data_IF_491335360853
#
_entry.id   IF_491335360853
#
_cell.length_a   1.000
_cell.length_b   1.000
_cell.length_c   1.000
_cell.angle_alpha   90.00
_cell.angle_beta   90.00
_cell.angle_gamma   90.00
#
_symmetry.space_group_name_H-M   'P 1'
#
loop_
_entity.id
_entity.type
_entity.pdbx_description
1 polymer ?
#
# COMPACT_ATOMS: atom_id res chain seq x y z
N UNK A 1 -21.53 2.07 1.96
CA UNK A 1 -20.85 1.56 0.83
C UNK A 1 -22.11 0.61 0.32
N UNK A 2 -21.79 -0.03 -0.85
CA UNK A 2 -22.93 -1.24 -1.53
C UNK A 2 -21.78 -1.89 -1.49
N UNK A 3 -22.08 -3.36 -1.31
CA UNK A 3 -21.74 -4.31 -1.39
C UNK A 3 -22.30 -5.05 -2.65
N UNK A 4 -22.00 -5.66 -3.62
CA UNK A 4 -21.97 -6.44 -4.86
C UNK A 4 -21.61 -7.73 -4.77
N UNK A 5 -22.30 -9.00 -5.59
CA UNK A 5 -21.62 -10.13 -5.75
C UNK A 5 -22.24 -10.50 -6.64
N UNK A 6 -21.18 -9.92 -8.00
CA UNK A 6 -21.90 -10.03 -9.27
C UNK A 6 -21.08 -11.55 -9.77
N UNK A 7 -20.50 -12.31 -8.92
CA UNK A 7 -19.82 -13.96 -9.00
C UNK A 7 -21.13 -14.96 -8.52
N UNK A 8 -21.86 -14.50 -8.12
CA UNK A 8 -22.85 -15.25 -7.12
C UNK A 8 -21.97 -16.33 -6.22
N UNK A 9 -20.99 -15.36 -5.43
CA UNK A 9 -20.02 -16.13 -4.94
C UNK A 9 -20.70 -16.39 -3.03
N UNK A 10 -20.23 -18.12 -2.70
CA UNK A 10 -21.23 -18.33 -1.49
C UNK A 10 -21.54 -17.24 0.30
N UNK A 11 -22.52 -17.43 0.50
CA UNK A 11 -23.22 -16.25 1.70
C UNK A 11 -21.89 -15.72 3.04
N UNK A 12 -21.05 -17.52 2.85
CA UNK A 12 -19.79 -17.06 3.74
C UNK A 12 -18.95 -16.11 3.59
N UNK A 13 -18.34 -15.29 1.91
CA UNK A 13 -17.84 -14.48 1.74
C UNK A 13 -18.24 -13.11 1.88
N UNK A 14 -19.93 -13.37 1.28
CA UNK A 14 -20.86 -11.57 1.73
C UNK A 14 -20.75 -12.03 2.99
N UNK A 15 -20.95 -12.38 4.00
CA UNK A 15 -21.38 -11.98 5.29
C UNK A 15 -19.84 -11.47 5.79
N UNK A 16 -18.85 -12.12 5.35
CA UNK A 16 -17.41 -11.76 5.59
C UNK A 16 -17.23 -9.94 5.08
N UNK A 17 -17.44 -9.62 4.36
CA UNK A 17 -17.67 -8.61 3.87
C UNK A 17 -18.35 -7.34 5.07
N UNK A 18 -19.63 -8.26 4.61
CA UNK A 18 -20.59 -7.05 6.14
C UNK A 18 -20.78 -6.97 7.26
N UNK A 19 -19.76 -8.14 7.75
CA UNK A 19 -19.12 -7.97 9.46
C UNK A 19 -17.98 -7.46 9.22
N UNK A 20 -17.31 -6.82 8.43
CA UNK A 20 -15.86 -6.15 8.51
C UNK A 20 -15.89 -5.11 9.61
N UNK A 21 -15.35 -5.01 10.82
CA UNK A 21 -15.67 -4.59 11.84
C UNK A 21 -14.33 -3.69 11.62
N UNK A 22 -13.51 -2.84 10.96
CA UNK A 22 -13.00 -2.28 11.01
C UNK A 22 -12.81 -0.62 11.70
N UNK A 23 -12.62 -0.74 12.72
CA UNK A 23 -12.57 0.72 13.44
C UNK A 23 -11.27 1.09 13.81
N UNK A 24 -11.12 2.67 13.51
CA UNK A 24 -10.15 3.33 13.93
C UNK A 24 -9.65 3.35 15.59
N UNK A 25 -10.98 2.82 16.24
CA UNK A 25 -11.31 3.57 17.65
C UNK A 25 -11.27 4.78 17.36
N UNK A 26 -11.20 5.41 19.08
CA UNK A 26 -11.36 6.78 19.15
C UNK A 26 -10.28 7.94 18.17
N UNK A 27 -9.33 7.57 17.43
CA UNK A 27 -8.21 8.31 16.92
C UNK A 27 -8.75 9.30 15.29
N UNK A 28 -8.47 10.35 15.81
CA UNK A 28 -8.63 11.17 14.24
C UNK A 28 -8.15 10.29 12.68
N UNK A 29 -7.01 9.82 12.96
CA UNK A 29 -6.43 9.32 11.97
C UNK A 29 -5.19 8.38 12.41
N UNK A 30 -5.29 6.79 11.30
CA UNK A 30 -4.42 6.10 11.26
C UNK A 30 -3.13 6.09 10.70
N UNK A 31 -2.19 5.34 11.10
CA UNK A 31 -0.82 5.07 10.19
C UNK A 31 -0.72 4.93 9.01
N UNK A 32 -1.84 3.80 8.74
CA UNK A 32 -2.34 3.70 7.24
C UNK A 32 -2.76 4.50 6.19
N UNK A 33 -4.10 5.77 7.43
CA UNK A 33 -4.21 6.86 6.39
C UNK A 33 -3.64 7.93 5.86
N UNK A 34 -2.70 8.18 7.22
CA UNK A 34 -1.61 9.24 7.43
C UNK A 34 -0.42 9.53 6.39
N UNK A 35 -0.17 8.28 5.87
CA UNK A 35 1.02 7.71 4.84
C UNK A 35 0.40 8.32 3.33
N UNK A 36 -1.16 8.00 3.27
CA UNK A 36 -1.79 8.32 2.14
C UNK A 36 -2.17 9.96 1.44
N UNK A 37 -2.55 9.82 0.38
CA UNK A 37 -3.18 10.59 0.07
C UNK A 37 -4.16 11.68 1.08
N UNK A 38 -4.45 12.89 1.31
CA UNK A 38 -5.29 13.42 2.29
C UNK A 38 -6.50 13.61 1.30
N UNK A 39 -6.52 13.47 -0.06
CA UNK A 39 -8.01 13.89 -0.89
C UNK A 39 -8.58 12.21 -0.78
N UNK A 40 -7.66 11.20 -1.14
CA UNK A 40 -8.23 9.89 -0.97
C UNK A 40 -9.07 9.76 0.22
N UNK A 41 -7.98 10.04 1.03
CA UNK A 41 -9.32 9.83 2.67
C UNK A 41 -10.51 10.57 2.50
N UNK A 42 -10.45 11.77 2.52
CA UNK A 42 -11.64 12.72 2.65
C UNK A 42 -12.70 12.54 1.45
N UNK A 43 -12.75 11.68 0.64
CA UNK A 43 -13.65 11.79 -0.75
C UNK A 43 -13.99 10.33 -0.32
N UNK A 44 -13.08 9.19 0.24
CA UNK A 44 -13.62 8.04 0.75
C UNK A 44 -14.32 8.11 1.71
N UNK A 45 -14.19 9.04 2.48
CA UNK A 45 -15.10 9.91 4.07
C UNK A 45 -16.86 10.11 3.41
N UNK A 46 -16.65 10.99 2.59
CA UNK A 46 -17.73 11.79 1.81
C UNK A 46 -18.41 10.67 1.46
N UNK A 47 -18.02 10.00 0.11
CA UNK A 47 -18.28 9.06 -0.85
C UNK A 47 -18.95 7.43 0.06
N UNK A 48 -18.84 7.36 0.94
CA UNK A 48 -18.88 6.05 2.13
C UNK A 48 -20.02 5.23 1.10
N UNK A 49 -20.82 6.00 0.93
CA UNK A 49 -22.53 5.41 0.70
C UNK A 49 -22.54 5.65 -0.74
N UNK A 50 -22.24 6.16 -1.44
CA UNK A 50 -22.27 6.21 -2.83
C UNK A 50 -20.96 4.98 -3.43
N UNK A 51 -19.51 4.63 -2.74
CA UNK A 51 -19.29 3.38 -3.36
C UNK A 51 -19.49 2.20 -2.81
N UNK A 52 -18.85 1.24 -4.18
CA UNK A 52 -19.26 0.14 -4.32
C UNK A 52 -18.40 -0.97 -4.43
N UNK A 53 -18.36 -1.71 -4.04
CA UNK A 53 -17.33 -2.88 -3.69
C UNK A 53 -17.86 -4.36 -4.20
N UNK A 54 -17.60 -5.34 -4.76
CA UNK A 54 -17.38 -6.58 -5.40
C UNK A 54 -17.10 -7.59 -4.41
N UNK A 55 -17.91 -8.69 -3.49
CA UNK A 55 -17.69 -9.29 -2.88
C UNK A 55 -15.89 -10.43 -3.48
N UNK A 56 -15.84 -10.13 -4.51
CA UNK A 56 -14.84 -10.58 -5.39
C UNK A 56 -13.55 -10.17 -4.76
N UNK A 57 -13.46 -8.78 -4.66
CA UNK A 57 -12.63 -7.43 -4.31
C UNK A 57 -11.88 -7.89 -2.87
N UNK A 58 -12.83 -8.52 -2.15
CA UNK A 58 -12.74 -8.58 -0.56
C UNK A 58 -11.75 -9.63 -0.40
N UNK A 59 -11.14 -10.66 -1.22
CA UNK A 59 -10.80 -11.95 -0.78
C UNK A 59 -9.25 -11.35 -0.66
N UNK A 60 -8.53 -10.18 -1.26
CA UNK A 60 -7.30 -10.35 -0.64
C UNK A 60 -7.15 -9.40 0.56
N UNK A 61 -8.34 -8.64 1.17
CA UNK A 61 -8.04 -8.39 2.42
C UNK A 61 -8.57 -9.64 3.46
N UNK A 62 -9.81 -10.46 2.97
CA UNK A 62 -9.72 -11.96 3.89
C UNK A 62 -8.63 -12.83 4.14
N UNK A 63 -7.84 -12.69 3.09
CA UNK A 63 -6.78 -13.38 3.50
C UNK A 63 -5.50 -12.46 4.13
N UNK A 64 -5.35 -11.63 3.91
CA UNK A 64 -4.36 -10.57 5.13
C UNK A 64 -5.07 -10.82 6.46
N UNK A 65 -6.16 -10.73 6.85
CA UNK A 65 -6.79 -11.00 8.09
C UNK A 65 -6.37 -12.18 8.66
N UNK A 66 -7.15 -13.31 7.69
CA UNK A 66 -6.80 -14.76 7.87
C UNK A 66 -5.26 -15.43 8.38
N UNK A 67 -4.43 -14.53 8.10
CA UNK A 67 -2.78 -14.65 8.03
C UNK A 67 -2.71 -14.15 9.09
N UNK A 68 -2.90 -12.90 9.62
CA UNK A 68 -2.63 -11.78 10.94
C UNK A 68 -3.33 -12.78 11.93
N UNK A 69 -4.56 -13.20 12.28
CA UNK A 69 -4.80 -13.69 13.28
C UNK A 69 -4.28 -15.20 13.56
N UNK A 70 -3.83 -15.91 12.20
CA UNK A 70 -2.95 -17.24 12.24
C UNK A 70 -1.85 -17.33 13.22
N UNK A 71 -1.28 -16.21 12.83
CA UNK A 71 0.16 -15.50 13.00
C UNK A 71 -0.05 -15.14 14.70
N UNK A 72 -1.12 -14.41 15.43
CA UNK A 72 -1.33 -13.98 16.57
C UNK A 72 -1.69 -15.17 17.23
N UNK A 73 -2.07 -16.32 16.91
CA UNK A 73 -2.32 -17.59 17.78
C UNK A 73 -1.37 -18.65 18.28
N UNK A 74 -0.02 -17.86 17.42
CA UNK A 74 1.34 -18.94 17.37
C UNK A 74 1.96 -18.03 18.36
N UNK A 75 1.69 -16.87 18.75
CA UNK A 75 3.06 -16.47 19.38
C UNK A 75 2.93 -16.41 20.64
N UNK A 76 4.05 -17.27 21.14
CA UNK A 76 4.11 -17.92 22.82
C UNK A 76 5.59 -17.58 23.53
N UNK A 77 6.20 -16.50 23.01
CA UNK A 77 7.64 -16.07 22.99
C UNK A 77 7.38 -15.01 24.16
N UNK A 78 8.33 -15.14 25.12
CA UNK A 78 8.64 -14.08 26.25
C UNK A 78 8.61 -12.74 25.59
N UNK A 79 8.36 -11.75 26.19
CA UNK A 79 8.61 -10.00 25.36
C UNK A 79 7.78 -10.36 23.82
N UNK A 80 7.23 -11.15 23.44
CA UNK A 80 6.67 -10.59 22.59
C UNK A 80 4.92 -9.54 22.80
N UNK A 81 4.78 -8.77 21.95
CA UNK A 81 3.44 -8.35 21.79
C UNK A 81 2.70 -8.06 20.52
N UNK A 82 1.64 -8.88 20.55
CA UNK A 82 0.98 -8.82 19.23
C UNK A 82 -0.03 -7.95 19.10
N UNK A 83 -0.37 -7.67 17.82
CA UNK A 83 -1.53 -6.51 17.84
C UNK A 83 -2.65 -5.40 18.31
N UNK A 84 -1.11 -4.74 18.88
CA UNK A 84 -1.01 -3.68 19.71
C UNK A 84 -1.49 -2.21 19.04
N UNK A 85 -2.49 -1.57 19.44
CA UNK A 85 -2.88 -0.51 19.35
C UNK A 85 -2.57 0.69 19.79
N UNK A 86 -1.76 1.63 19.84
CA UNK A 86 -0.63 2.89 20.13
C UNK A 86 -1.31 4.41 19.54
N UNK A 87 -1.52 5.02 20.18
CA UNK A 87 -2.19 6.46 20.05
C UNK A 87 -1.03 7.57 20.34
N UNK A 88 -1.07 8.27 19.67
CA UNK A 88 -0.51 9.85 20.47
C UNK A 88 -0.93 10.87 20.09
N UNK A 89 -0.91 11.84 20.94
CA UNK A 89 -1.58 13.23 20.19
C UNK A 89 -0.40 14.29 19.78
N UNK A 90 -0.99 14.81 18.58
CA UNK A 90 -0.13 15.85 17.68
C UNK A 90 -1.29 16.86 17.58
N UNK A 91 -0.94 18.16 17.41
CA UNK A 91 -1.95 19.31 17.01
C UNK A 91 -3.13 19.08 17.09
N UNK A 92 -3.67 18.80 18.35
CA UNK A 92 -4.95 18.03 19.03
C UNK A 92 -5.55 16.75 18.05
N UNK A 93 -5.09 16.51 17.37
CA UNK A 93 -5.22 15.29 16.33
C UNK A 93 -4.89 13.74 17.34
N UNK A 94 -5.57 13.21 17.32
CA UNK A 94 -5.33 11.48 17.98
C UNK A 94 -4.68 10.37 16.36
N UNK A 95 -3.12 10.49 16.41
CA UNK A 95 -2.87 9.45 15.46
C UNK A 95 -2.69 7.71 16.19
N UNK A 96 -3.02 6.93 15.31
CA UNK A 96 -3.11 6.03 16.12
C UNK A 96 -2.81 4.49 15.13
N UNK A 97 -1.70 3.74 15.79
CA UNK A 97 -1.52 2.59 14.71
C UNK A 97 -1.41 1.43 15.61
N UNK A 98 -2.17 0.15 14.42
CA UNK A 98 -1.78 -1.11 15.18
C UNK A 98 -0.91 -1.96 14.78
N UNK A 99 0.20 -2.11 15.31
CA UNK A 99 1.36 -3.12 15.34
C UNK A 99 1.44 -4.48 15.36
N UNK A 100 1.43 -4.99 14.38
CA UNK A 100 1.00 -6.80 13.72
C UNK A 100 2.37 -7.02 15.07
N UNK A 101 3.40 -7.10 15.42
CA UNK A 101 4.50 -7.58 16.40
C UNK A 101 5.54 -6.89 16.71
N UNK A 102 5.78 -7.02 17.83
CA UNK A 102 6.58 -6.52 18.30
C UNK A 102 8.01 -7.40 19.54
N UNK A 103 8.75 -7.26 19.12
CA UNK A 103 9.69 -8.26 20.33
C UNK A 103 10.49 -7.12 20.64
N UNK A 104 10.69 -7.49 22.60
CA UNK A 104 11.32 -7.09 23.14
C UNK A 104 13.21 -8.29 23.30
N UNK A 105 14.14 -7.63 23.10
CA UNK A 105 14.99 -8.05 23.21
C UNK A 105 15.85 -6.59 23.96
N UNK A 106 16.26 -7.55 24.73
CA UNK A 106 16.72 -7.12 26.34
C UNK A 106 16.47 -5.33 26.55
N UNK A 107 17.21 -4.46 25.90
CA UNK A 107 16.36 -2.59 26.19
C UNK A 107 16.11 -2.35 24.93
N UNK A 108 15.69 -3.18 23.87
CA UNK A 108 15.25 -2.26 22.74
C UNK A 108 13.91 -3.38 21.79
N UNK A 109 13.49 -2.67 21.16
CA UNK A 109 12.36 -3.57 20.34
C UNK A 109 12.27 -3.18 18.68
N UNK A 110 12.42 -5.00 18.54
CA UNK A 110 12.01 -4.94 17.00
C UNK A 110 10.57 -5.21 16.49
N UNK A 111 10.44 -4.72 15.52
CA UNK A 111 9.01 -4.44 14.60
C UNK A 111 9.01 -5.06 13.43
N UNK A 112 8.12 -5.81 13.19
CA UNK A 112 7.93 -7.03 12.49
C UNK A 112 6.56 -6.67 11.90
N UNK A 113 6.28 -6.08 10.49
CA UNK A 113 4.85 -6.09 10.46
C UNK A 113 4.30 -6.85 8.77
N UNK A 114 3.78 -7.78 9.18
CA UNK A 114 3.50 -9.46 7.83
C UNK A 114 2.30 -9.01 7.01
N UNK A 115 2.91 -9.10 5.67
CA UNK A 115 2.19 -8.41 4.30
C UNK A 115 2.00 -9.73 3.73
N UNK A 116 0.54 -10.16 3.60
CA UNK A 116 -0.11 -10.65 2.29
C UNK A 116 -0.07 -9.93 1.10
N UNK A 117 1.00 -10.66 0.07
CA UNK A 117 1.44 -9.87 -0.90
C UNK A 117 2.22 -10.33 -2.38
N UNK A 118 1.53 -9.44 -3.51
CA UNK A 118 2.39 -10.42 -4.86
C UNK A 118 3.88 -10.01 -4.44
N UNK A 119 4.48 -11.15 -4.82
CA UNK A 119 6.07 -11.38 -5.21
C UNK A 119 6.49 -9.89 -6.07
N UNK A 120 5.88 -9.44 -6.94
CA UNK A 120 6.58 -8.15 -7.59
C UNK A 120 6.23 -6.56 -6.57
N UNK A 121 5.41 -7.01 -6.12
CA UNK A 121 5.46 -5.80 -4.88
C UNK A 121 7.13 -5.74 -3.93
N UNK A 122 7.46 -6.75 -3.38
CA UNK A 122 8.59 -7.70 -3.16
C UNK A 122 9.94 -6.55 -3.99
N UNK A 123 9.69 -7.68 -5.09
CA UNK A 123 10.84 -6.86 -6.50
C UNK A 123 11.27 -5.76 -7.00
N UNK A 124 10.13 -4.94 -6.62
CA UNK A 124 10.15 -3.64 -7.26
C UNK A 124 9.90 -2.97 -5.84
N UNK A 125 9.80 -3.40 -4.60
CA UNK A 125 9.29 -2.51 -3.11
C UNK A 125 8.54 -1.49 -3.54
N UNK A 126 8.51 -1.23 -2.17
CA UNK A 126 7.24 -0.53 -1.65
C UNK A 126 7.70 1.03 -0.65
N UNK A 127 7.59 1.78 -0.68
CA UNK A 127 8.12 2.91 0.45
C UNK A 127 7.11 3.39 0.73
N UNK A 128 6.14 2.50 0.87
CA UNK A 128 4.63 3.10 1.59
C UNK A 128 4.74 2.05 3.02
N UNK A 129 5.25 1.09 2.93
CA UNK A 129 6.00 -0.37 4.04
C UNK A 129 6.83 0.78 4.76
N UNK A 130 7.91 1.44 4.63
CA UNK A 130 9.31 1.77 4.84
C UNK A 130 8.50 3.33 5.82
N UNK A 131 7.85 3.86 5.05
CA UNK A 131 6.15 5.13 5.81
C UNK A 131 5.56 4.84 7.30
N UNK A 132 4.81 3.78 6.75
CA UNK A 132 4.02 2.55 7.60
C UNK A 132 4.79 2.79 9.13
N UNK A 133 6.20 1.82 8.96
CA UNK A 133 7.31 1.30 9.97
C UNK A 133 7.64 1.85 10.76
N UNK A 134 8.27 3.22 10.07
CA UNK A 134 8.38 4.15 10.34
C UNK A 134 7.64 5.40 12.27
N UNK A 135 6.56 5.50 10.92
CA UNK A 135 5.27 5.81 12.14
C UNK A 135 4.84 4.85 13.19
N UNK A 136 5.29 3.87 12.71
CA UNK A 136 5.19 2.53 14.71
C UNK A 136 6.14 2.59 14.76
N UNK A 137 7.49 3.24 14.62
CA UNK A 137 8.39 2.97 15.38
C UNK A 137 8.49 4.64 15.88
N UNK A 138 7.96 5.32 16.06
CA UNK A 138 7.40 6.66 16.08
C UNK A 138 6.41 6.69 17.29
N UNK A 139 5.65 6.00 17.57
CA UNK A 139 4.40 5.84 17.94
C UNK A 139 5.04 5.03 19.26
N UNK A 140 6.11 4.21 19.13
CA UNK A 140 7.13 3.32 20.06
C UNK A 140 7.41 4.37 20.38
N UNK A 141 8.35 4.91 20.24
CA UNK A 141 8.82 6.08 21.14
C UNK A 141 8.57 6.98 21.34
N UNK A 142 6.95 7.36 21.91
CA UNK A 142 6.26 8.25 22.31
C UNK A 142 5.57 7.69 23.13
N UNK A 143 5.14 6.20 23.65
CA UNK A 143 4.46 5.16 24.31
C UNK A 143 5.66 3.79 25.08
N UNK A 144 6.57 4.27 24.95
CA UNK A 144 7.20 3.25 25.17
C UNK A 144 8.92 4.19 25.32
N UNK A 145 9.37 3.51 27.00
CA UNK A 145 10.80 4.43 26.94
C UNK A 145 11.60 3.12 26.41
N UNK A 146 11.64 2.64 25.39
CA UNK A 146 12.47 1.66 24.93
C UNK A 146 13.19 1.88 23.08
N UNK A 147 14.43 1.69 23.00
CA UNK A 147 14.89 2.41 21.53
C UNK A 147 14.32 1.12 20.99
N UNK A 148 14.18 1.69 19.48
CA UNK A 148 13.28 0.71 18.51
C UNK A 148 14.84 0.17 17.94
N UNK A 149 15.44 -1.14 17.54
CA UNK A 149 16.41 -1.77 17.25
C UNK A 149 16.71 -2.37 15.68
N UNK A 150 15.17 -2.76 15.44
CA UNK A 150 15.06 -2.92 13.96
C UNK A 150 13.51 -2.60 13.46
N UNK A 151 13.14 -2.44 12.27
CA UNK A 151 12.19 -2.65 11.71
C UNK A 151 12.12 -3.25 10.37
N UNK A 152 10.96 -4.21 10.09
CA UNK A 152 11.12 -5.24 8.96
C UNK A 152 9.74 -5.52 8.77
N UNK A 153 9.39 -6.28 7.50
CA UNK A 153 8.57 -6.62 6.92
C UNK A 153 8.54 -8.02 6.36
N UNK A 154 7.69 -9.12 7.09
CA UNK A 154 7.58 -10.26 6.61
C UNK A 154 6.54 -10.44 5.60
N UNK A 155 7.23 -10.59 4.47
CA UNK A 155 6.42 -10.69 3.04
C UNK A 155 5.50 -12.19 2.93
N UNK A 156 4.40 -12.50 2.63
CA UNK A 156 3.85 -13.68 2.47
C UNK A 156 3.64 -13.93 0.59
N UNK A 157 4.27 -15.03 0.24
CA UNK A 157 3.99 -14.28 -1.53
C UNK A 157 2.81 -15.42 -1.97
N UNK A 158 1.65 -14.72 -2.43
CA UNK A 158 0.29 -15.52 -3.15
C UNK A 158 0.33 -15.49 -4.21
N UNK A 159 1.46 -15.20 -5.03
CA UNK A 159 1.73 -15.49 -6.43
C UNK A 159 3.19 -16.14 -6.75
N UNK A 160 3.67 -16.82 -5.38
CA UNK A 160 4.76 -17.29 -5.50
C UNK A 160 4.78 -18.52 -6.70
N UNK A 161 5.75 -18.61 -7.17
CA UNK A 161 6.09 -19.98 -8.30
C UNK A 161 7.65 -20.54 -8.35
N UNK A 162 7.29 -21.85 -7.58
CA UNK A 162 8.82 -22.76 -7.37
C UNK A 162 9.81 -22.39 -9.00
N UNK A 163 8.95 -23.28 -10.09
CA UNK A 163 9.83 -23.11 -11.14
C UNK A 163 10.26 -21.72 -11.56
N UNK A 164 10.07 -20.64 -10.97
CA UNK A 164 10.24 -19.51 -11.49
C UNK A 164 11.70 -19.31 -10.58
N UNK A 165 11.06 -19.36 -9.02
CA UNK A 165 12.14 -19.60 -8.29
C UNK A 165 13.68 -20.67 -8.44
N UNK A 166 13.46 -21.48 -9.61
CA UNK A 166 14.48 -22.10 -9.74
C UNK A 166 15.63 -21.85 -11.13
N UNK A 167 14.56 -20.87 -11.90
CA UNK A 167 15.51 -20.33 -12.88
C UNK A 167 15.75 -19.48 -13.07
N UNK A 168 15.34 -18.32 -12.10
CA UNK A 168 15.38 -16.77 -11.67
C UNK A 168 16.20 -16.82 -10.11
N UNK A 169 17.40 -16.63 -10.56
CA UNK A 169 18.12 -15.77 -8.86
C UNK A 169 17.72 -14.54 -8.38
N UNK A 170 17.11 -13.60 -9.35
CA UNK A 170 16.54 -12.47 -9.08
C UNK A 170 14.75 -12.68 -8.57
N UNK A 171 14.73 -13.90 -8.33
CA UNK A 171 12.81 -14.19 -7.80
C UNK A 171 13.13 -14.46 -6.48
N UNK A 172 12.37 -14.21 -5.29
CA UNK A 172 12.28 -14.85 -4.33
C UNK A 172 12.15 -16.72 -3.94
N UNK A 173 13.40 -16.73 -3.22
CA UNK A 173 13.46 -18.49 -3.19
C UNK A 173 13.09 -19.40 -2.64
N UNK A 174 12.04 -18.50 -1.40
CA UNK A 174 11.12 -18.95 -1.10
C UNK A 174 9.45 -18.15 -1.16
N UNK A 175 8.55 -18.77 -0.47
CA UNK A 175 7.40 -17.72 -0.37
C UNK A 175 6.79 -16.56 0.83
N UNK A 176 8.18 -16.74 1.39
CA UNK A 176 8.05 -15.99 2.35
C UNK A 176 9.54 -15.35 2.50
N UNK A 177 9.33 -14.29 2.44
CA UNK A 177 10.84 -13.37 2.55
C UNK A 177 10.72 -12.20 3.63
N UNK A 178 11.80 -11.93 4.33
CA UNK A 178 11.56 -11.05 5.55
C UNK A 178 12.65 -9.51 4.60
N UNK A 179 12.33 -8.34 4.81
CA UNK A 179 12.50 -7.45 4.21
C UNK A 179 12.81 -6.39 5.39
N UNK A 180 14.26 -6.23 5.51
CA UNK A 180 14.96 -5.26 6.59
C UNK A 180 14.18 -3.87 6.15
N UNK A 181 13.61 -3.25 6.72
CA UNK A 181 13.32 -1.56 6.28
C UNK A 181 14.49 -0.94 6.91
N UNK A 182 14.26 0.58 5.96
CA UNK A 182 15.36 1.22 6.82
C UNK A 182 14.69 2.22 8.13
N UNK A 183 15.57 2.00 9.62
CA UNK A 183 14.91 2.87 10.72
C UNK A 183 15.13 4.65 10.54
N UNK A 184 14.47 5.31 10.63
CA UNK A 184 14.68 6.76 10.42
C UNK A 184 15.42 6.75 11.60
N UNK A 185 16.43 8.36 11.35
CA UNK A 185 16.48 9.13 12.53
C UNK A 185 15.29 9.70 13.19
N UNK A 186 15.62 9.63 15.04
CA UNK A 186 14.28 9.84 15.38
C UNK A 186 13.48 11.43 15.26
N UNK A 187 14.36 12.23 14.51
CA UNK A 187 14.00 13.31 14.05
C UNK A 187 13.15 13.73 12.76
N UNK A 188 13.60 12.81 11.69
CA UNK A 188 13.13 12.44 10.76
C UNK A 188 11.86 11.62 10.92
N UNK A 189 11.62 10.91 11.70
CA UNK A 189 10.15 10.27 12.06
C UNK A 189 9.26 11.28 12.81
N UNK A 190 9.88 11.56 13.90
CA UNK A 190 9.11 12.69 14.00
C UNK A 190 8.41 14.45 13.23
N UNK A 191 9.49 14.74 11.91
CA UNK A 191 9.29 15.58 11.28
C UNK A 191 8.52 14.95 10.12
N UNK A 192 8.38 13.86 9.67
CA UNK A 192 7.47 13.21 8.79
C UNK A 192 6.25 13.03 9.24
N UNK A 193 5.90 12.59 10.42
CA UNK A 193 4.50 12.71 11.23
C UNK A 193 3.92 13.66 11.35
N UNK A 194 4.42 14.78 12.02
CA UNK A 194 4.14 16.41 12.15
C UNK A 194 3.91 17.19 10.71
N UNK A 195 4.49 16.88 9.63
CA UNK A 195 4.21 17.47 8.56
C UNK A 195 3.02 16.78 7.79
N UNK A 196 2.63 15.18 7.87
CA UNK A 196 1.35 14.35 7.41
C UNK A 196 0.47 14.53 8.35
N UNK A 197 0.77 14.87 9.86
CA UNK A 197 -0.70 15.25 10.46
C UNK A 197 -1.13 16.81 10.10
N UNK A 198 -0.01 17.75 9.99
CA UNK A 198 -0.70 19.04 8.97
C UNK A 198 -1.01 19.24 7.80
N UNK A 199 -0.67 18.60 6.90
CA UNK A 199 -1.20 18.33 5.82
C UNK A 199 -2.71 17.65 5.70
N UNK A 200 -3.01 16.74 6.72
CA UNK A 200 -3.80 15.92 6.57
C UNK A 200 -4.92 17.16 7.18
N UNK A 201 -4.67 17.67 8.43
CA UNK A 201 -5.72 19.05 9.24
C UNK A 201 -5.93 19.72 8.05
N UNK A 202 -4.91 20.28 7.34
CA UNK A 202 -5.04 21.25 6.05
C UNK A 202 -5.76 21.22 4.93
N UNK A 203 -6.17 19.73 5.09
CA UNK A 203 -6.75 19.40 3.79
C UNK A 203 -8.18 19.07 4.30
N UNK A 204 -8.84 19.11 5.92
CA UNK A 204 -9.85 18.55 6.57
C UNK A 204 -10.70 20.14 6.30
N UNK A 205 -9.70 21.38 6.77
CA UNK A 205 -10.25 22.34 6.71
C UNK A 205 -11.07 22.71 5.54
N UNK A 206 -9.91 22.82 4.24
CA UNK A 206 -10.52 22.92 3.06
C UNK A 206 -11.56 22.47 3.12
N UNK A 207 -11.74 20.98 2.64
CA UNK A 207 -12.81 20.19 2.64
C UNK A 207 -14.15 20.98 3.60
N UNK A 208 -14.14 20.92 5.20
CA UNK A 208 -14.56 21.76 5.80
C UNK A 208 -15.47 22.62 5.65
N UNK A 209 -14.82 23.74 4.77
CA UNK A 209 -14.90 25.24 3.86
C UNK A 209 -15.82 25.19 2.43
N UNK A 210 -15.67 23.52 1.86
CA UNK A 210 -16.02 23.44 0.75
C UNK A 210 -14.70 24.15 -0.25
N UNK A 211 -13.73 24.08 0.19
CA UNK A 211 -12.51 24.61 -1.15
C UNK A 211 -12.58 23.35 -1.66
N UNK A 212 -11.35 23.76 -2.81
CA UNK A 212 -10.78 22.36 -3.89
C UNK A 212 -9.80 21.80 -2.56
N UNK A 213 -9.75 20.31 -2.78
CA UNK A 213 -8.96 19.82 -2.05
C UNK A 213 -7.62 19.22 -2.65
N UNK A 214 -6.32 19.51 -2.03
CA UNK A 214 -4.68 19.25 -2.40
C UNK A 214 -5.07 18.19 -3.30
N UNK A 215 -4.24 18.47 -4.72
CA UNK A 215 -3.83 17.33 -5.50
C UNK A 215 -3.11 15.81 -5.28
N UNK A 216 -3.70 15.14 -5.43
CA UNK A 216 -2.81 13.46 -5.35
C UNK A 216 -1.07 13.79 -6.39
N UNK A 217 -0.37 14.07 -5.38
CA UNK A 217 0.70 13.62 -6.15
C UNK A 217 1.05 12.33 -7.66
N UNK A 218 2.19 12.95 -7.91
CA UNK A 218 2.22 11.87 -8.75
C UNK A 218 3.09 10.30 -8.62
N UNK A 219 3.07 10.55 -7.22
CA UNK A 219 3.69 9.13 -6.14
C UNK A 219 2.45 8.47 -6.02
N UNK A 220 1.44 9.43 -5.45
CA UNK A 220 0.16 8.86 -4.81
C UNK A 220 -0.88 8.54 -5.93
N UNK A 221 -0.80 8.81 -6.71
CA UNK A 221 -1.17 8.25 -8.33
C UNK A 221 -0.29 6.99 -8.95
N UNK A 222 0.86 6.42 -8.10
CA UNK A 222 1.05 5.50 -9.02
C UNK A 222 1.77 5.69 -10.41
N UNK A 223 2.21 6.79 -10.67
CA UNK A 223 2.45 7.14 -12.25
C UNK A 223 3.42 6.66 -13.00
N UNK A 224 2.82 5.75 -13.56
CA UNK A 224 4.25 5.50 -14.70
C UNK A 224 4.38 6.05 -16.31
N UNK A 225 5.66 6.05 -16.38
CA UNK A 225 5.96 6.86 -17.45
C UNK A 225 5.87 6.21 -18.85
N UNK A 226 6.39 6.83 -19.78
CA UNK A 226 5.95 6.49 -21.62
C UNK A 226 7.19 5.28 -21.35
N UNK A 227 6.51 4.23 -22.15
CA UNK A 227 7.43 3.34 -22.28
C UNK A 227 7.15 2.57 -23.79
N UNK A 228 8.30 2.25 -24.42
CA UNK A 228 7.88 1.77 -25.89
C UNK A 228 8.56 0.10 -25.96
N UNK A 229 8.05 -0.89 -26.30
CA UNK A 229 7.43 -1.95 -25.93
C UNK A 229 7.50 -2.68 -27.81
N UNK A 230 9.01 -2.87 -27.78
CA UNK A 230 9.29 -3.66 -28.99
C UNK A 230 8.91 -5.39 -28.91
N UNK A 231 8.27 -6.05 -29.59
CA UNK A 231 7.79 -6.87 -29.58
C UNK A 231 7.08 -7.62 -31.02
N UNK A 232 7.41 -8.69 -30.91
CA UNK A 232 7.28 -9.41 -32.67
C UNK A 232 5.90 -9.16 -33.08
N UNK A 233 5.61 -9.03 -34.48
CA UNK A 233 4.38 -8.47 -35.22
C UNK A 233 3.35 -10.16 -34.70
N UNK A 234 2.03 -9.46 -34.17
CA UNK A 234 1.12 -10.28 -33.71
C UNK A 234 1.10 -11.25 -32.36
N UNK A 235 2.35 -10.92 -31.50
CA UNK A 235 2.52 -11.42 -30.51
C UNK A 235 1.73 -10.02 -29.04
N UNK A 236 1.56 -10.64 -28.38
CA UNK A 236 0.49 -10.10 -27.42
C UNK A 236 2.07 -9.54 -25.85
N UNK A 237 3.05 -10.36 -25.58
CA UNK A 237 4.14 -10.49 -25.29
C UNK A 237 5.07 -9.62 -25.96
N UNK A 238 5.97 -8.48 -25.11
CA UNK A 238 6.94 -7.75 -25.50
C UNK A 238 8.35 -8.95 -25.56
N UNK A 239 9.37 -8.08 -26.66
CA UNK A 239 10.15 -8.87 -26.20
C UNK A 239 11.56 -7.95 -25.41
N UNK A 240 11.78 -6.40 -25.31
CA UNK A 240 12.16 -6.09 -24.66
C UNK A 240 11.17 -4.70 -24.42
N UNK A 241 11.49 -3.53 -23.18
CA UNK A 241 10.67 -2.36 -23.47
C UNK A 241 11.92 -1.46 -22.51
N UNK A 242 11.75 -0.21 -23.60
CA UNK A 242 12.61 1.09 -23.44
C UNK A 242 11.55 1.95 -22.90
N UNK A 243 12.30 2.94 -22.11
CA UNK A 243 12.11 4.59 -21.61
C UNK A 243 12.07 5.60 -22.28
N UNK A 244 12.47 5.50 -23.75
CA UNK A 244 12.45 6.34 -24.93
C UNK A 244 12.32 5.42 -25.97
N UNK A 245 11.58 6.14 -27.27
CA UNK A 245 11.74 5.97 -28.75
C UNK A 245 12.93 5.63 -29.11
N UNK A 246 13.58 6.42 -28.89
CA UNK A 246 14.98 6.09 -30.07
C UNK A 246 15.82 4.89 -29.65
N UNK A 247 15.56 4.48 -28.14
CA UNK A 247 16.77 3.44 -28.18
C UNK A 247 15.53 2.30 -28.77
N UNK A 248 14.23 2.58 -28.83
CA UNK A 248 13.22 1.20 -28.80
C UNK A 248 13.78 1.30 -30.51
N UNK A 249 13.59 2.34 -31.58
CA UNK A 249 14.02 2.38 -32.60
C UNK A 249 15.65 1.68 -33.19
N UNK A 250 16.29 1.94 -32.66
CA UNK A 250 17.77 1.36 -32.90
C UNK A 250 17.62 -0.09 -32.18
N UNK A 251 17.00 -0.81 -31.44
CA UNK A 251 16.83 -2.16 -31.29
C UNK A 251 15.71 -2.64 -32.10
N UNK A 252 14.94 -2.19 -33.09
CA UNK A 252 14.45 -2.79 -33.72
C UNK A 252 15.42 -2.71 -35.12
N UNK A 253 16.24 -1.60 -35.60
CA UNK A 253 16.96 -1.72 -36.62
C UNK A 253 15.81 -1.68 -38.02
N UNK A 254 16.44 -2.89 -38.97
CA UNK A 254 16.05 -3.11 -40.10
C UNK A 254 14.71 -4.51 -39.89
N UNK A 255 14.85 -4.74 -38.60
CA UNK A 255 14.27 -5.87 -38.34
C UNK A 255 12.35 -6.03 -38.32
N UNK A 256 11.82 -6.34 -40.25
CA UNK A 256 10.17 -5.71 -40.31
C UNK A 256 9.70 -6.90 -39.67
N UNK A 257 10.37 -8.05 -38.72
CA UNK A 257 9.16 -8.88 -37.98
C UNK A 257 8.39 -8.42 -36.81
N UNK A 258 9.52 -7.05 -36.14
CA UNK A 258 9.29 -6.46 -35.15
C UNK A 258 8.22 -5.34 -35.38
N UNK A 259 7.89 -4.56 -33.80
CA UNK A 259 6.71 -3.65 -34.07
C UNK A 259 7.38 -2.63 -32.94
N UNK A 260 7.34 -1.55 -32.77
CA UNK A 260 7.12 -0.95 -31.58
C UNK A 260 5.89 -0.25 -31.53
N UNK A 261 5.56 -1.01 -29.61
CA UNK A 261 3.72 -0.48 -29.36
C UNK A 261 4.24 0.81 -28.51
N UNK A 262 4.00 1.74 -28.99
CA UNK A 262 4.46 2.86 -27.70
C UNK A 262 3.06 2.82 -26.68
N UNK A 263 3.15 2.77 -25.34
CA UNK A 263 2.41 2.92 -23.91
C UNK A 263 2.48 3.83 -23.25
N UNK A 264 1.94 4.95 -23.60
CA UNK A 264 1.31 6.14 -22.80
C UNK A 264 1.51 6.03 -21.04
N UNK A 265 2.16 6.83 -20.84
CA UNK A 265 2.46 7.16 -19.41
C UNK A 265 1.12 7.31 -18.42
N UNK A 266 0.80 6.57 -17.35
CA UNK A 266 -0.62 6.32 -17.11
C UNK A 266 -0.65 6.28 -15.33
N UNK A 267 -1.57 7.15 -15.12
CA UNK A 267 -1.70 6.98 -13.42
C UNK A 267 -2.43 6.07 -12.81
N UNK A 268 -1.75 5.01 -12.29
CA UNK A 268 -2.16 3.50 -12.89
C UNK A 268 -3.09 3.38 -11.43
N UNK A 269 -2.77 4.05 -10.08
CA UNK A 269 -3.82 4.38 -9.09
C UNK A 269 -5.45 4.92 -9.39
N UNK A 270 -5.36 5.52 -10.45
CA UNK A 270 -6.46 6.76 -10.60
C UNK A 270 -7.64 5.88 -11.79
N UNK A 271 -6.98 5.14 -13.11
CA UNK A 271 -7.69 4.53 -14.39
C UNK A 271 -7.98 3.18 -13.17
N UNK A 272 -6.87 2.34 -12.93
CA UNK A 272 -7.80 0.99 -12.31
C UNK A 272 -9.04 1.46 -11.32
N UNK A 273 -8.68 2.53 -10.58
CA UNK A 273 -9.90 3.05 -9.60
C UNK A 273 -9.31 2.23 -8.11
N UNK A 274 -7.97 2.09 -8.27
CA UNK A 274 -7.48 1.14 -7.04
C UNK A 274 -7.68 2.38 -5.61
N UNK A 275 -7.76 3.53 -5.95
CA UNK A 275 -8.52 4.86 -4.41
C UNK A 275 -9.49 4.02 -4.36
N UNK A 276 -10.76 3.12 -4.86
CA UNK A 276 -12.35 3.54 -5.06
C UNK A 276 -13.20 4.44 -5.03
N UNK A 277 -12.19 5.77 -5.39
CA UNK A 277 -13.42 7.23 -5.64
C UNK A 277 -12.80 7.87 -6.78
N UNK A 278 -11.91 7.52 -7.73
CA UNK A 278 -11.68 8.04 -8.97
C UNK A 278 -12.57 8.39 -10.26
N UNK A 279 -14.19 7.46 -9.55
CA UNK A 279 -15.22 7.87 -10.54
C UNK A 279 -15.64 9.42 -9.88
N UNK A 280 -15.41 10.33 -9.08
CA UNK A 280 -15.73 10.84 -8.28
C UNK A 280 -14.65 12.31 -8.40
N UNK A 281 -13.68 12.26 -8.61
CA UNK A 281 -12.29 12.52 -8.38
C UNK A 281 -12.54 13.69 -9.22
N UNK A 282 -12.27 15.20 -9.03
CA UNK A 282 -12.09 16.12 -10.18
C UNK A 282 -10.98 16.14 -11.41
N UNK A 283 -9.60 15.74 -10.12
CA UNK A 283 -8.40 15.77 -10.67
C UNK A 283 -8.08 14.51 -11.82
N UNK A 284 -8.86 13.36 -11.61
CA UNK A 284 -9.21 12.06 -12.65
C UNK A 284 -9.63 12.80 -13.59
N UNK A 285 -10.89 13.53 -13.54
CA UNK A 285 -11.72 14.17 -14.68
C UNK A 285 -10.66 14.94 -15.50
N UNK A 286 -9.81 15.63 -15.16
CA UNK A 286 -8.92 16.53 -15.57
C UNK A 286 -7.98 15.93 -16.64
N UNK A 287 -7.25 14.57 -16.31
CA UNK A 287 -6.56 14.39 -16.70
C UNK A 287 -7.06 13.33 -17.79
N UNK A 288 -8.29 13.22 -18.09
CA UNK A 288 -8.99 12.25 -19.26
C UNK A 288 -9.87 13.00 -19.72
N UNK A 289 -9.68 14.60 -19.68
CA UNK A 289 -11.16 15.50 -20.80
C UNK A 289 -9.52 16.15 -21.62
#
# INVERSE_FOLDING_TARGET
MKITNNYDLPQSFVNFVRNDKYSKGDANISVTSIIDSPRIRLMRDAHRDEMTTDVSDMIWPLFGTAVHHVLESASTDDGVTIEERLFHKINKWTLSGAIDHQKEDGKSISITDYKVTSVWSVIHGKVEWEYQLNCYAYLIDKNKDLPIKSIQVVAILRDWNRRDAERRSDYPQAPVVTIDVPLWPKEDRERYVSERVALHQSAQISFDLGEELPNCSDEDRWKRGEAWAVKKKGNKRAQRVFDNEIAAQEFIGDQTNLEIEHREGEYVRCKGNYCGVATFCSQYRGDIE
#
